data_IF_352294533647
#
_entry.id   IF_352294533647
#
_cell.length_a   1.000
_cell.length_b   1.000
_cell.length_c   1.000
_cell.angle_alpha   90.00
_cell.angle_beta   90.00
_cell.angle_gamma   90.00
#
_symmetry.space_group_name_H-M   'P 1'
#
loop_
_entity.id
_entity.type
_entity.pdbx_description
1 polymer ?
#
# COMPACT_ATOMS: atom_id res chain seq x y z
N UNK A 1 -9.35 15.12 -8.23
CA UNK A 1 -9.31 14.32 -9.45
C UNK A 1 -9.50 12.89 -9.57
N UNK A 2 -9.15 11.75 -8.90
CA UNK A 2 -9.17 10.52 -8.24
C UNK A 2 -11.00 10.19 -8.34
N UNK A 3 -11.78 11.08 -7.64
CA UNK A 3 -13.45 10.88 -7.75
C UNK A 3 -13.99 10.78 -9.07
N UNK A 4 -13.19 12.03 -10.36
CA UNK A 4 -13.54 12.13 -11.34
C UNK A 4 -13.53 11.08 -12.35
N UNK A 5 -12.27 11.01 -12.22
CA UNK A 5 -11.72 9.44 -12.65
C UNK A 5 -13.06 8.10 -12.41
N UNK A 6 -12.62 7.82 -11.11
CA UNK A 6 -13.95 6.53 -10.42
C UNK A 6 -15.16 6.82 -10.84
N UNK A 7 -15.92 7.88 -11.59
CA UNK A 7 -17.21 8.02 -12.17
C UNK A 7 -17.27 8.07 -13.22
N UNK A 8 -16.44 7.89 -14.44
CA UNK A 8 -16.43 7.67 -15.56
C UNK A 8 -16.20 6.54 -16.27
N UNK A 9 -16.81 6.55 -17.61
CA UNK A 9 -16.61 5.22 -18.31
C UNK A 9 -14.75 4.56 -17.85
N UNK A 10 -14.35 3.17 -17.96
CA UNK A 10 -13.39 2.78 -18.49
C UNK A 10 -12.73 3.46 -19.21
N UNK A 11 -11.40 3.42 -19.37
CA UNK A 11 -10.46 4.48 -20.48
C UNK A 11 -10.75 5.90 -20.68
N UNK A 12 -11.73 5.94 -19.96
CA UNK A 12 -12.20 7.51 -20.47
C UNK A 12 -10.69 8.37 -20.35
N UNK A 13 -9.84 8.66 -19.64
CA UNK A 13 -8.61 9.20 -19.43
C UNK A 13 -7.67 8.73 -20.46
N UNK A 14 -7.43 7.86 -21.20
CA UNK A 14 -6.63 7.69 -21.91
C UNK A 14 -5.41 8.54 -22.83
N UNK A 15 -6.44 9.48 -23.91
CA UNK A 15 -6.07 10.83 -24.52
C UNK A 15 -5.24 11.75 -23.00
N UNK A 16 -5.63 11.44 -21.99
CA UNK A 16 -5.15 12.74 -21.31
C UNK A 16 -4.28 12.10 -20.08
N UNK A 17 -3.86 10.84 -20.52
CA UNK A 17 -2.75 10.19 -19.24
C UNK A 17 -1.20 10.94 -19.74
N UNK A 18 -1.07 11.32 -20.71
CA UNK A 18 0.15 11.50 -20.98
C UNK A 18 0.50 12.63 -20.16
N UNK A 19 -0.27 13.94 -19.97
CA UNK A 19 -0.76 15.22 -19.52
C UNK A 19 -0.37 14.78 -18.04
N UNK A 20 -1.76 13.94 -17.40
CA UNK A 20 -1.78 13.37 -15.90
C UNK A 20 -0.06 12.99 -15.78
N UNK A 21 0.53 12.47 -16.18
CA UNK A 21 1.92 11.36 -16.02
C UNK A 21 2.88 12.78 -15.64
N UNK A 22 2.68 14.00 -16.73
CA UNK A 22 3.91 15.07 -16.67
C UNK A 22 3.56 15.47 -15.10
N UNK A 23 2.26 15.82 -14.73
CA UNK A 23 1.65 16.65 -13.49
C UNK A 23 2.25 15.45 -12.27
N UNK A 24 1.70 14.46 -12.23
CA UNK A 24 2.21 13.23 -11.25
C UNK A 24 3.68 13.36 -10.61
N UNK A 25 4.58 13.68 -12.02
CA UNK A 25 5.86 13.34 -11.88
C UNK A 25 6.42 14.57 -11.49
N UNK A 26 6.09 15.78 -11.69
CA UNK A 26 5.84 17.46 -10.94
C UNK A 26 5.65 17.25 -9.68
N UNK A 27 4.81 16.92 -9.06
CA UNK A 27 4.43 16.72 -7.70
C UNK A 27 5.03 15.62 -7.24
N UNK A 28 5.40 14.64 -7.61
CA UNK A 28 5.96 13.29 -6.94
C UNK A 28 7.80 14.51 -7.05
N UNK A 29 8.03 15.24 -7.53
CA UNK A 29 9.21 15.95 -7.39
C UNK A 29 9.63 16.83 -5.84
N UNK A 30 8.26 17.46 -6.35
CA UNK A 30 8.29 18.21 -5.32
C UNK A 30 8.46 18.41 -3.68
N UNK A 31 9.47 18.68 -2.90
CA UNK A 31 10.13 18.37 -1.60
C UNK A 31 9.14 19.48 -0.89
N UNK A 32 9.06 19.52 0.66
CA UNK A 32 8.58 20.47 1.74
C UNK A 32 9.19 21.84 1.60
N UNK A 33 10.48 21.68 1.16
CA UNK A 33 11.52 23.14 1.27
C UNK A 33 10.91 23.89 -0.37
N UNK A 34 10.36 23.52 -1.47
CA UNK A 34 9.92 23.86 -2.67
C UNK A 34 8.86 24.18 -3.19
N UNK A 35 7.75 23.83 -1.89
CA UNK A 35 6.46 23.87 -1.89
C UNK A 35 5.48 23.18 -0.36
N UNK A 36 4.28 24.10 -0.04
CA UNK A 36 3.21 23.17 0.87
C UNK A 36 2.84 21.86 0.08
N UNK A 37 2.98 21.43 -0.94
CA UNK A 37 2.38 20.28 -1.97
C UNK A 37 2.67 19.38 -1.54
N UNK A 38 3.63 18.87 -0.75
CA UNK A 38 4.35 17.50 0.21
C UNK A 38 3.19 16.81 0.63
N UNK A 39 1.82 17.65 0.77
CA UNK A 39 0.83 17.35 1.22
C UNK A 39 -0.02 16.42 0.66
N UNK A 40 0.14 16.99 -0.57
CA UNK A 40 -0.32 15.96 -2.05
C UNK A 40 0.01 14.98 -2.32
N UNK A 41 0.70 14.07 -1.89
CA UNK A 41 1.40 12.64 -2.67
C UNK A 41 0.47 11.59 -1.87
N UNK A 42 -0.08 11.80 -0.97
CA UNK A 42 -1.29 10.88 -0.52
C UNK A 42 -2.60 10.81 -1.33
N UNK A 43 -2.56 12.71 -2.20
CA UNK A 43 -3.64 12.11 -3.23
C UNK A 43 -3.40 11.59 -4.76
N UNK A 44 -2.04 11.62 -4.78
CA UNK A 44 -1.27 11.12 -5.87
C UNK A 44 -1.62 9.89 -5.92
N UNK A 45 -1.33 9.08 -4.65
CA UNK A 45 -1.50 7.60 -4.48
C UNK A 45 -3.06 7.29 -4.80
N UNK A 46 -4.18 7.80 -3.93
CA UNK A 46 -5.35 7.82 -4.57
C UNK A 46 -5.60 8.22 -5.88
N UNK A 47 -5.01 9.00 -6.49
CA UNK A 47 -5.33 9.05 -7.91
C UNK A 47 -4.41 7.90 -8.97
N UNK A 48 -3.71 7.61 -8.40
CA UNK A 48 -3.04 6.37 -8.94
C UNK A 48 -4.11 4.81 -8.57
N UNK A 49 -4.18 5.18 -7.23
CA UNK A 49 -5.66 3.44 -7.08
C UNK A 49 -6.69 3.86 -8.14
N UNK A 50 -7.11 4.88 -8.37
CA UNK A 50 -8.27 5.25 -9.17
C UNK A 50 -7.68 4.84 -10.75
N UNK A 51 -6.57 5.23 -11.04
CA UNK A 51 -6.51 4.84 -12.65
C UNK A 51 -6.14 2.88 -12.93
N UNK A 52 -5.56 2.61 -11.85
CA UNK A 52 -5.50 1.61 -11.99
C UNK A 52 -6.82 0.58 -11.97
N UNK A 53 -7.88 1.27 -11.33
CA UNK A 53 -9.12 0.83 -11.50
C UNK A 53 -10.00 0.80 -12.50
N UNK A 54 -9.75 1.82 -13.28
CA UNK A 54 -10.49 2.36 -14.54
C UNK A 54 -9.74 2.07 -15.32
N UNK A 55 -8.65 1.99 -15.76
CA UNK A 55 -7.78 2.18 -17.17
C UNK A 55 -7.14 0.69 -17.27
N UNK A 56 -7.61 0.01 -18.49
CA UNK A 56 -6.79 -1.13 -19.08
C UNK A 56 -5.13 -0.88 -18.66
N UNK A 57 -4.80 -2.35 -18.21
CA UNK A 57 -3.13 -2.40 -18.44
C UNK A 57 -2.08 -1.69 -19.20
N UNK A 58 -3.02 -2.03 -20.51
CA UNK A 58 -1.79 -1.68 -21.64
C UNK A 58 -1.65 0.08 -21.66
N UNK A 59 -3.00 0.51 -21.05
CA UNK A 59 -2.21 1.93 -21.07
C UNK A 59 -1.34 2.69 -19.95
N UNK A 60 -1.23 1.60 -18.97
CA UNK A 60 -0.79 2.13 -17.81
C UNK A 60 1.23 1.98 -17.90
N UNK A 61 1.66 1.38 -19.41
CA UNK A 61 2.87 1.17 -19.20
C UNK A 61 4.01 1.76 -18.87
N UNK A 62 3.47 3.10 -19.10
CA UNK A 62 4.68 4.64 -18.91
C UNK A 62 4.78 4.83 -17.70
N UNK A 63 3.24 4.52 -16.66
CA UNK A 63 3.68 4.52 -15.44
C UNK A 63 4.13 4.07 -14.55
N UNK A 64 4.26 2.82 -14.91
CA UNK A 64 5.19 1.65 -14.00
C UNK A 64 6.45 1.84 -13.01
N UNK A 65 7.42 2.50 -14.51
CA UNK A 65 8.27 3.59 -13.63
C UNK A 65 8.42 4.17 -12.22
N UNK A 66 7.38 5.23 -12.46
CA UNK A 66 6.91 6.14 -11.74
C UNK A 66 6.81 5.60 -10.66
N UNK A 67 5.45 4.64 -10.75
CA UNK A 67 4.76 3.74 -9.56
C UNK A 67 5.71 3.06 -8.82
N UNK A 68 6.25 2.16 -9.01
CA UNK A 68 7.75 1.57 -8.59
C UNK A 68 8.95 2.59 -8.07
N UNK A 69 9.25 3.15 -8.48
CA UNK A 69 10.17 4.36 -7.88
C UNK A 69 9.85 4.75 -6.71
N UNK A 70 8.38 5.14 -6.86
CA UNK A 70 7.68 6.28 -5.83
C UNK A 70 7.68 5.23 -4.69
N UNK A 71 6.71 3.90 -4.99
CA UNK A 71 6.34 3.42 -3.81
C UNK A 71 7.36 2.98 -3.24
N UNK A 72 8.66 2.28 -3.93
CA UNK A 72 10.00 1.79 -2.44
C UNK A 72 10.33 3.42 -2.12
N UNK A 73 10.60 4.16 -2.23
CA UNK A 73 10.92 5.04 -1.56
C UNK A 73 9.82 5.63 -0.37
N UNK A 74 9.01 5.79 -0.72
CA UNK A 74 7.50 5.78 0.10
C UNK A 74 7.34 4.76 1.32
N UNK A 75 8.00 3.65 0.87
CA UNK A 75 7.08 2.51 1.77
C UNK A 75 8.89 2.23 2.74
N UNK A 76 9.96 2.44 1.97
CA UNK A 76 11.08 2.52 2.81
C UNK A 76 11.09 3.12 3.71
N UNK A 77 10.55 4.17 3.59
CA UNK A 77 10.14 5.93 4.88
C UNK A 77 10.28 5.16 5.82
N UNK A 78 9.28 4.09 6.11
CA UNK A 78 8.68 3.74 7.38
C UNK A 78 9.82 3.51 8.52
N UNK A 79 11.00 3.07 8.30
CA UNK A 79 11.99 2.88 9.29
C UNK A 79 13.28 4.17 9.13
N UNK A 80 12.62 5.08 8.17
CA UNK A 80 13.82 6.20 8.40
C UNK A 80 13.63 6.85 9.56
N UNK A 81 15.10 7.22 10.20
CA UNK A 81 15.44 8.15 11.40
C UNK A 81 14.72 9.60 11.55
N UNK A 82 14.05 9.48 12.70
CA UNK A 82 13.21 11.20 12.99
C UNK A 82 13.81 12.07 12.34
N UNK A 83 13.64 12.98 11.85
CA UNK A 83 13.92 14.16 11.00
C UNK A 83 15.04 14.04 9.75
N UNK A 84 15.25 12.63 9.22
CA UNK A 84 15.70 12.69 8.12
C UNK A 84 14.95 13.08 6.94
N UNK A 85 15.57 13.33 5.83
CA UNK A 85 14.82 13.81 4.66
C UNK A 85 13.50 12.71 4.34
N UNK A 86 13.63 11.33 3.91
CA UNK A 86 12.60 10.93 3.60
C UNK A 86 11.07 11.19 4.64
N UNK A 87 11.87 11.02 6.00
CA UNK A 87 10.79 11.38 6.89
C UNK A 87 10.17 12.33 7.16
N UNK A 88 10.46 13.41 6.46
CA UNK A 88 9.64 14.72 6.51
C UNK A 88 9.07 15.03 4.83
N UNK A 89 9.45 14.08 4.06
CA UNK A 89 8.85 13.43 2.18
C UNK A 89 7.50 13.01 2.58
N UNK A 90 7.73 12.12 3.68
CA UNK A 90 6.68 11.17 3.56
C UNK A 90 5.65 11.23 4.95
N UNK A 91 4.60 12.16 5.17
CA UNK A 91 4.12 12.04 6.46
C UNK A 91 3.18 10.37 6.64
N UNK A 92 2.92 10.25 7.60
CA UNK A 92 2.14 8.76 8.15
C UNK A 92 0.83 8.77 6.90
N UNK A 93 0.01 9.84 6.83
CA UNK A 93 -1.02 9.08 5.88
C UNK A 93 -0.48 8.84 3.89
N UNK A 94 0.53 9.57 3.98
CA UNK A 94 1.11 9.51 2.78
C UNK A 94 1.82 7.81 2.59
N UNK A 95 2.27 7.37 3.61
CA UNK A 95 3.19 6.18 3.88
C UNK A 95 1.46 4.94 3.76
N UNK A 96 0.62 5.77 4.34
CA UNK A 96 -0.52 4.66 4.41
C UNK A 96 -1.35 4.72 3.08
N UNK A 97 -1.48 5.61 2.35
CA UNK A 97 -2.11 5.65 1.10
C UNK A 97 -0.94 4.84 0.22
N UNK A 98 0.11 4.80 0.32
CA UNK A 98 1.28 3.95 -0.69
C UNK A 98 0.89 2.57 -0.65
N UNK A 99 0.84 2.40 0.98
CA UNK A 99 0.96 0.88 1.16
C UNK A 99 -0.69 0.38 1.00
N UNK A 100 -1.46 1.01 0.78
CA UNK A 100 -3.11 0.77 0.27
C UNK A 100 -2.71 0.76 -1.37
N UNK A 101 -1.87 1.61 -2.06
CA UNK A 101 -1.75 1.37 -3.23
C UNK A 101 -0.86 0.29 -3.57
N UNK A 102 -0.04 -0.20 -3.10
CA UNK A 102 0.84 -1.51 -3.30
C UNK A 102 -0.18 -2.92 -2.80
N UNK A 103 -1.14 -2.51 -1.92
CA UNK A 103 -1.67 -3.64 -0.96
C UNK A 103 -3.28 -3.95 -2.76
N UNK A 104 -3.59 -2.80 -3.38
CA UNK A 104 -4.53 -2.92 -4.79
C UNK A 104 -3.86 -3.46 -5.34
N UNK A 105 -2.59 -3.16 -5.93
CA UNK A 105 -1.85 -3.29 -7.02
C UNK A 105 -1.66 -4.90 -7.01
N UNK A 106 -1.31 -5.83 -5.43
CA UNK A 106 -1.14 -7.08 -5.58
C UNK A 106 -2.75 -7.94 -5.67
N UNK A 107 -3.76 -7.07 -5.41
CA UNK A 107 -5.41 -7.39 -5.49
C UNK A 107 -5.41 -7.44 -6.84
N UNK A 108 -5.09 -6.83 -7.74
CA UNK A 108 -5.45 -6.35 -9.24
C UNK A 108 -4.77 -7.34 -9.80
N UNK A 109 -3.36 -7.25 -9.12
CA UNK A 109 -2.33 -8.02 -10.80
C UNK A 109 -2.21 -7.28 -12.00
N UNK A 110 -2.41 -6.22 -12.18
CA UNK A 110 -1.88 -6.12 -13.74
C UNK A 110 -0.30 -7.02 -14.32
N UNK A 111 -0.70 -7.52 -15.71
CA UNK A 111 0.23 -8.36 -16.04
C UNK A 111 1.43 -7.76 -15.84
N UNK A 112 1.94 -5.99 -16.30
CA UNK A 112 3.01 -5.20 -16.35
C UNK A 112 3.70 -5.34 -14.78
N UNK A 113 2.58 -5.08 -13.86
CA UNK A 113 2.80 -5.12 -12.49
C UNK A 113 3.48 -6.20 -12.05
N UNK A 114 3.07 -7.34 -12.33
CA UNK A 114 3.52 -9.00 -11.57
C UNK A 114 4.99 -8.76 -12.03
N UNK A 115 5.55 -8.50 -13.48
CA UNK A 115 6.92 -8.51 -13.55
C UNK A 115 7.98 -7.52 -12.36
N UNK A 116 7.03 -7.19 -11.62
CA UNK A 116 8.14 -6.29 -10.67
C UNK A 116 7.55 -6.70 -9.40
N UNK A 117 6.86 -7.01 -9.14
CA UNK A 117 6.01 -8.09 -7.70
C UNK A 117 7.01 -7.89 -6.93
N UNK A 118 7.79 -8.84 -7.13
CA UNK A 118 8.90 -9.43 -6.77
C UNK A 118 10.13 -8.30 -5.99
N UNK A 119 9.93 -7.35 -6.33
CA UNK A 119 9.91 -6.10 -5.79
C UNK A 119 10.04 -5.66 -4.31
N UNK A 120 8.53 -6.09 -4.18
CA UNK A 120 7.72 -5.31 -2.97
C UNK A 120 7.78 -6.74 -2.11
N UNK A 121 7.15 -7.95 -2.44
CA UNK A 121 6.75 -9.21 -1.40
C UNK A 121 7.63 -10.25 -1.91
N UNK A 122 7.58 -11.32 -1.16
CA UNK A 122 7.88 -12.64 -2.02
C UNK A 122 6.91 -13.58 -2.15
N UNK A 123 6.96 -13.49 -3.56
CA UNK A 123 5.63 -14.18 -4.56
C UNK A 123 5.69 -15.79 -4.71
N UNK A 124 7.00 -16.06 -3.85
CA UNK A 124 7.25 -17.87 -4.02
C UNK A 124 7.01 -18.23 -2.70
N UNK A 125 6.54 -19.52 -2.86
CA UNK A 125 6.32 -20.56 -1.86
C UNK A 125 7.08 -20.32 -0.63
N UNK A 126 8.01 -19.57 -0.41
CA UNK A 126 9.16 -18.90 0.51
C UNK A 126 8.42 -18.53 1.41
N UNK A 127 7.12 -17.49 1.01
CA UNK A 127 6.27 -16.64 1.90
C UNK A 127 6.05 -17.43 2.67
N UNK A 128 5.65 -18.42 2.38
CA UNK A 128 4.60 -19.61 3.53
C UNK A 128 5.58 -20.51 4.40
N UNK A 129 6.69 -21.25 3.60
CA UNK A 129 7.66 -22.09 4.21
C UNK A 129 9.09 -21.66 4.51
N UNK A 130 9.67 -20.52 5.08
CA UNK A 130 10.54 -19.89 4.82
C UNK A 130 11.53 -21.05 5.54
N UNK A 131 12.49 -21.11 4.33
CA UNK A 131 13.85 -22.17 4.87
C UNK A 131 14.83 -21.68 5.81
N UNK A 132 15.50 -22.50 6.39
CA UNK A 132 16.75 -21.92 7.35
C UNK A 132 17.53 -20.81 7.07
N UNK A 133 18.00 -20.87 5.56
CA UNK A 133 18.68 -19.78 4.90
C UNK A 133 18.32 -18.29 4.53
N UNK A 134 16.60 -18.63 4.86
CA UNK A 134 15.73 -17.68 3.87
C UNK A 134 16.56 -16.49 4.75
N UNK A 135 16.79 -15.17 3.01
CA UNK A 135 17.04 -13.79 3.41
C UNK A 135 15.85 -12.79 2.59
N UNK A 136 15.74 -11.67 3.15
CA UNK A 136 14.27 -11.02 2.36
C UNK A 136 15.05 -10.25 1.43
N UNK A 137 14.60 -10.51 0.69
CA UNK A 137 15.07 -9.57 -0.98
C UNK A 137 14.11 -8.92 -1.28
N UNK A 138 12.96 -8.83 -0.99
CA UNK A 138 11.74 -8.36 -1.29
C UNK A 138 11.42 -7.20 -0.02
N UNK A 139 11.05 -5.80 -0.54
CA UNK A 139 11.21 -4.86 0.63
C UNK A 139 10.40 -5.22 1.66
N UNK A 140 9.05 -5.65 1.82
CA UNK A 140 8.35 -5.79 2.73
C UNK A 140 8.88 -6.68 3.42
N UNK A 141 9.52 -7.90 3.26
CA UNK A 141 9.83 -8.75 3.91
C UNK A 141 11.31 -8.20 4.36
N UNK A 142 11.71 -7.60 4.11
CA UNK A 142 12.73 -6.86 5.12
C UNK A 142 12.41 -5.57 6.29
N UNK A 143 11.45 -5.10 5.58
CA UNK A 143 10.95 -3.93 6.81
C UNK A 143 10.26 -4.49 7.77
N UNK A 144 9.52 -6.22 7.49
CA UNK A 144 8.99 -6.17 8.44
C UNK A 144 9.79 -7.48 9.01
N UNK A 145 11.27 -7.72 9.14
CA UNK A 145 12.15 -8.02 10.02
C UNK A 145 12.99 -7.25 10.53
N UNK A 146 12.86 -5.69 10.43
CA UNK A 146 13.27 -4.30 10.57
C UNK A 146 12.95 -3.79 12.07
N UNK A 147 11.38 -3.86 11.43
CA UNK A 147 9.94 -3.18 12.49
C UNK A 147 9.98 -4.95 13.22
N UNK A 148 9.83 -6.07 13.42
CA UNK A 148 10.21 -7.09 14.19
C UNK A 148 11.21 -6.79 15.37
N UNK A 149 12.68 -6.31 14.92
CA UNK A 149 13.78 -5.94 15.90
C UNK A 149 13.42 -5.50 16.58
N UNK A 150 12.96 -4.07 16.17
CA UNK A 150 12.90 -2.77 16.83
C UNK A 150 11.49 -3.14 17.94
N UNK A 151 10.71 -3.97 17.52
CA UNK A 151 9.87 -3.75 18.62
C UNK A 151 10.49 -4.99 19.91
N UNK A 152 10.94 -5.62 19.89
CA UNK A 152 11.89 -6.92 20.66
C UNK A 152 12.62 -6.02 21.66
N UNK A 153 13.44 -5.27 21.16
CA UNK A 153 14.47 -4.08 21.91
C UNK A 153 13.69 -3.33 22.65
N UNK A 154 12.35 -2.44 22.62
CA UNK A 154 11.95 -2.19 22.79
C UNK A 154 10.90 -2.90 24.23
N UNK A 155 10.77 -4.28 24.44
CA UNK A 155 9.81 -5.17 24.63
C UNK A 155 10.38 -5.84 26.12
N UNK A 156 11.91 -5.56 26.74
CA UNK A 156 12.15 -5.53 27.72
C UNK A 156 11.55 -5.71 29.17
N UNK A 157 10.43 -5.39 28.86
CA UNK A 157 9.31 -5.55 30.29
C UNK A 157 7.99 -5.92 29.23
N UNK A 158 7.94 -6.78 30.06
CA UNK A 158 6.00 -7.30 29.47
C UNK A 158 5.88 -8.51 28.41
N UNK A 159 6.27 -9.34 29.16
CA UNK A 159 5.77 -10.68 27.99
C UNK A 159 3.97 -10.45 27.49
N UNK A 160 4.04 -10.45 26.37
CA UNK A 160 2.77 -10.80 26.07
C UNK A 160 2.38 -11.36 25.04
N UNK A 161 1.78 -12.02 24.83
CA UNK A 161 1.81 -13.73 23.89
C UNK A 161 1.89 -13.23 22.69
N UNK A 162 2.62 -14.04 21.86
CA UNK A 162 2.24 -13.79 20.27
C UNK A 162 1.38 -14.16 19.78
N UNK A 163 0.26 -12.92 19.72
CA UNK A 163 -0.98 -13.25 18.92
C UNK A 163 -0.35 -13.83 17.21
N UNK A 164 0.36 -15.10 17.24
CA UNK A 164 0.17 -15.43 15.44
C UNK A 164 -1.27 -15.40 15.43
N UNK A 165 -1.83 -14.15 14.95
CA UNK A 165 -3.32 -14.32 14.29
C UNK A 165 -2.67 -14.81 12.22
N UNK A 166 -2.71 -16.11 12.85
CA UNK A 166 -2.40 -17.13 11.66
C UNK A 166 -4.15 -16.83 11.02
N UNK A 167 -3.47 -15.82 9.96
CA UNK A 167 -4.88 -15.89 9.21
C UNK A 167 -4.79 -17.23 7.87
N UNK A 168 -4.82 -18.16 8.43
CA UNK A 168 -4.79 -19.81 7.75
C UNK A 168 -6.46 -19.66 7.62
N UNK A 169 -7.25 -18.66 6.60
CA UNK A 169 -8.12 -18.77 6.10
C UNK A 169 -8.28 -19.15 4.24
N UNK A 170 -7.04 -19.52 3.83
CA UNK A 170 -7.51 -19.97 2.68
C UNK A 170 -8.79 -20.30 1.91
N UNK A 171 -9.19 -21.02 3.07
CA UNK A 171 -10.41 -22.10 2.49
C UNK A 171 -12.27 -21.04 2.37
N UNK A 172 -11.60 -19.82 2.74
CA UNK A 172 -12.84 -18.77 2.19
C UNK A 172 -12.67 -17.62 1.25
N UNK A 173 -11.66 -17.52 0.54
CA UNK A 173 -11.45 -16.82 -0.16
C UNK A 173 -12.11 -17.11 -1.61
N UNK A 174 -13.49 -16.88 -1.43
CA UNK A 174 -14.26 -16.82 -3.32
C UNK A 174 -13.69 -15.60 -4.28
N UNK A 175 -13.03 -14.17 -3.48
CA UNK A 175 -12.84 -13.80 -4.04
C UNK A 175 -11.17 -13.06 -3.45
N UNK A 176 -10.04 -12.25 -4.47
CA UNK A 176 -9.31 -11.88 -4.00
C UNK A 176 -9.08 -10.09 -3.51
N UNK A 177 -8.75 -9.53 -2.63
CA UNK A 177 -9.48 -8.64 -1.86
C UNK A 177 -7.92 -7.33 -1.44
N UNK A 178 -7.99 -6.56 -1.21
CA UNK A 178 -6.69 -6.28 -0.37
C UNK A 178 -6.87 -6.39 1.19
N UNK A 179 -5.60 -6.46 1.66
CA UNK A 179 -5.61 -7.13 3.34
C UNK A 179 -5.23 -5.78 4.15
N UNK A 180 -5.21 -4.50 3.49
CA UNK A 180 -5.72 -2.96 4.39
C UNK A 180 -6.95 -2.80 4.19
N UNK A 181 -7.94 -2.47 5.15
CA UNK A 181 -9.09 -2.02 5.28
C UNK A 181 -10.45 -3.07 5.72
N UNK A 182 -11.04 -2.45 6.74
CA UNK A 182 -12.03 -3.48 7.57
C UNK A 182 -12.86 -3.96 6.54
N UNK A 183 -13.08 -5.42 6.35
CA UNK A 183 -14.57 -5.39 5.34
C UNK A 183 -15.37 -5.70 6.48
N UNK A 184 -16.69 -5.97 5.85
CA UNK A 184 -17.49 -7.35 6.58
C UNK A 184 -17.73 -8.86 6.63
N UNK A 185 -17.70 -8.75 8.04
CA UNK A 185 -17.09 -10.52 8.31
C UNK A 185 -15.89 -10.44 9.05
N UNK A 186 -14.87 -9.11 9.31
CA UNK A 186 -13.95 -8.88 10.29
C UNK A 186 -12.77 -9.33 9.40
N UNK A 187 -12.22 -9.95 8.35
CA UNK A 187 -11.21 -9.69 8.04
C UNK A 187 -10.41 -8.53 6.89
N UNK A 188 -9.07 -8.61 7.01
CA UNK A 188 -8.62 -7.28 6.70
C UNK A 188 -7.81 -6.75 8.07
N UNK A 189 -6.97 -6.28 7.75
CA UNK A 189 -6.30 -5.33 8.76
C UNK A 189 -6.85 -3.65 8.90
N UNK A 190 -7.27 -3.58 9.93
CA UNK A 190 -7.83 -2.28 10.62
C UNK A 190 -6.94 -0.75 10.70
N UNK A 191 -7.23 -0.40 9.28
CA UNK A 191 -6.53 1.17 9.28
C UNK A 191 -7.44 2.21 9.14
N UNK A 192 -8.23 2.43 9.92
CA UNK A 192 -9.41 3.29 10.32
C UNK A 192 -8.86 3.98 11.67
N UNK A 193 -8.06 5.25 11.63
CA UNK A 193 -7.20 5.87 12.84
C UNK A 193 -7.14 7.45 12.48
N UNK A 194 -6.25 8.22 13.00
CA UNK A 194 -6.35 9.41 13.09
C UNK A 194 -4.86 9.47 12.28
N UNK A 195 -3.67 8.27 12.80
CA UNK A 195 -2.46 8.26 12.74
C UNK A 195 -1.93 9.66 12.85
N UNK A 196 -1.97 10.25 14.26
CA UNK A 196 -0.99 11.54 14.40
C UNK A 196 0.66 10.87 14.95
N UNK A 197 0.48 9.65 15.56
CA UNK A 197 1.98 9.13 15.59
C UNK A 197 2.48 7.89 15.06
N UNK A 198 3.41 8.27 14.37
CA UNK A 198 4.11 7.49 13.55
C UNK A 198 4.28 5.98 14.03
N UNK A 199 4.76 5.68 15.54
CA UNK A 199 5.06 4.72 15.95
C UNK A 199 3.35 4.24 16.47
N UNK A 200 2.35 4.67 16.47
CA UNK A 200 0.79 4.03 16.59
C UNK A 200 0.59 3.25 15.58
N UNK A 201 0.49 4.06 13.95
CA UNK A 201 0.52 3.57 12.38
C UNK A 201 1.34 2.38 12.54
N UNK A 202 2.49 2.35 12.93
CA UNK A 202 3.57 1.39 12.51
C UNK A 202 2.82 -0.06 13.54
N UNK A 203 2.99 -0.02 14.62
CA UNK A 203 2.57 -0.64 16.03
C UNK A 203 0.88 -1.39 15.24
N UNK A 204 0.31 -0.79 15.18
CA UNK A 204 -1.49 -0.91 14.82
C UNK A 204 -1.94 -1.54 13.52
N UNK A 205 -0.92 -1.12 12.69
CA UNK A 205 -1.28 -1.18 11.19
C UNK A 205 0.07 -1.82 10.05
N UNK A 206 1.17 -0.95 10.25
CA UNK A 206 2.00 -1.78 8.84
C UNK A 206 3.12 -2.44 9.24
N UNK A 207 3.43 -2.78 10.89
CA UNK A 207 3.75 -3.95 11.29
C UNK A 207 2.87 -5.17 11.17
N UNK A 208 2.05 -5.53 11.38
CA UNK A 208 0.78 -6.30 11.17
C UNK A 208 0.71 -6.30 9.09
N UNK A 209 0.55 -5.65 8.51
CA UNK A 209 0.37 -5.66 7.08
C UNK A 209 1.88 -6.26 6.63
N UNK A 210 3.12 -5.56 7.07
CA UNK A 210 4.31 -6.04 6.21
C UNK A 210 4.83 -7.56 6.65
N UNK A 211 4.04 -7.81 7.84
CA UNK A 211 4.36 -9.02 8.98
C UNK A 211 3.37 -10.46 7.63
N UNK A 212 2.47 -9.86 6.86
CA UNK A 212 1.31 -10.69 6.68
C UNK A 212 1.18 -10.83 5.30
N UNK A 213 1.80 -9.70 4.47
CA UNK A 213 1.16 -9.10 3.00
C UNK A 213 1.53 -10.49 1.99
N UNK A 214 3.47 -10.69 2.06
CA UNK A 214 3.94 -11.95 0.85
C UNK A 214 3.42 -12.99 1.51
N UNK A 215 2.98 -13.49 2.54
CA UNK A 215 1.61 -14.62 2.38
C UNK A 215 0.41 -14.44 1.91
N UNK A 216 -0.26 -13.79 2.22
CA UNK A 216 -1.25 -13.34 1.88
C UNK A 216 -1.88 -13.26 0.26
N UNK A 217 -0.74 -12.75 -0.29
CA UNK A 217 -0.72 -12.20 -1.73
C UNK A 217 -0.15 -13.51 -2.65
N UNK A 218 0.71 -14.35 -1.97
CA UNK A 218 0.84 -15.93 -2.20
C UNK A 218 -0.35 -16.83 -2.21
N UNK A 219 -1.02 -16.71 -0.75
CA UNK A 219 -2.36 -17.21 -0.68
C UNK A 219 -3.82 -17.36 -1.82
N UNK A 220 -3.80 -15.80 -1.82
CA UNK A 220 -4.48 -14.90 -2.92
C UNK A 220 -4.73 -15.57 -4.38
N UNK A 221 -2.87 -15.66 -3.82
CA UNK A 221 -3.01 -15.89 -6.20
C UNK A 221 -3.31 -17.12 -6.06
N UNK A 222 -3.09 -18.42 -5.32
CA UNK A 222 -3.26 -19.93 -5.30
C UNK A 222 -4.41 -20.06 -5.00
N UNK A 223 -5.20 -19.22 -3.87
CA UNK A 223 -6.74 -19.68 -4.13
C UNK A 223 -7.72 -19.12 -5.31
N UNK A 224 -6.96 -18.84 -6.69
CA UNK A 224 -7.63 -18.90 -7.41
C UNK A 224 -8.90 -17.84 -7.65
N UNK A 225 -9.05 -17.40 -6.44
CA UNK A 225 -10.33 -16.30 -6.58
C UNK A 225 -10.22 -15.25 -7.51
N UNK A 226 -11.80 -14.66 -7.91
CA UNK A 226 -11.79 -13.64 -8.75
C UNK A 226 -11.60 -12.49 -8.11
N UNK A 227 -11.19 -11.25 -8.38
CA UNK A 227 -11.31 -10.03 -7.91
C UNK A 227 -12.04 -9.23 -7.76
N UNK A 228 -12.47 -9.15 -6.53
CA UNK A 228 -13.42 -7.84 -5.74
C UNK A 228 -13.64 -6.65 -6.26
N UNK A 229 -13.65 -6.38 -7.31
CA UNK A 229 -13.41 -4.84 -8.27
C UNK A 229 -14.17 -3.94 -7.15
N UNK A 230 -15.62 -4.17 -6.86
CA UNK A 230 -16.44 -3.22 -6.20
C UNK A 230 -15.56 -3.25 -4.41
N UNK A 231 -14.94 -4.61 -4.31
CA UNK A 231 -14.41 -3.85 -2.74
C UNK A 231 -13.15 -2.66 -2.90
N UNK A 232 -12.47 -3.05 -4.19
CA UNK A 232 -11.26 -2.18 -4.28
C UNK A 232 -12.06 -0.79 -4.37
N UNK A 233 -12.68 -0.36 -4.91
CA UNK A 233 -13.36 0.64 -5.28
C UNK A 233 -13.83 1.49 -4.27
N UNK A 234 -14.90 0.79 -3.44
CA UNK A 234 -15.31 1.28 -2.10
C UNK A 234 -14.25 1.45 -0.90
N UNK A 235 -13.00 0.81 -0.93
CA UNK A 235 -12.08 0.98 -0.61
C UNK A 235 -11.48 2.30 -0.44
N UNK A 236 -11.00 2.41 -1.84
CA UNK A 236 -10.67 4.12 -2.78
C UNK A 236 -11.74 5.08 -2.40
N UNK A 237 -12.92 5.10 -2.55
CA UNK A 237 -14.10 5.70 -1.88
C UNK A 237 -14.32 6.38 -0.94
N UNK A 238 -14.12 5.06 0.05
CA UNK A 238 -14.02 5.63 1.55
C UNK A 238 -12.70 6.18 1.92
N UNK A 239 -11.75 5.95 1.21
CA UNK A 239 -10.23 7.10 1.51
C UNK A 239 -10.75 8.73 1.11
N UNK A 240 -11.64 8.56 -0.05
CA UNK A 240 -11.66 10.10 -0.61
C UNK A 240 -12.28 10.95 -0.21
N UNK A 241 -13.49 10.17 0.34
CA UNK A 241 -14.52 11.04 1.53
C UNK A 241 -14.17 11.02 2.90
N UNK A 242 -12.83 10.98 3.27
CA UNK A 242 -12.62 10.63 4.68
C UNK A 242 -12.42 12.11 4.96
N UNK A 243 -13.25 12.61 5.74
CA UNK A 243 -13.41 13.99 6.29
C UNK A 243 -12.04 14.11 7.21
N UNK A 244 -11.30 13.66 7.54
CA UNK A 244 -9.88 13.98 8.49
C UNK A 244 -8.85 14.10 7.24
N UNK A 245 -8.54 13.70 5.95
CA UNK A 245 -7.67 13.75 4.95
C UNK A 245 -8.21 15.18 4.45
N UNK A 246 -9.71 15.49 4.26
CA UNK A 246 -9.45 16.71 4.12
C UNK A 246 -9.32 18.19 4.45
N UNK A 247 -8.40 18.78 4.27
CA UNK A 247 -7.77 19.91 4.81
C UNK A 247 -8.83 21.15 5.08
N UNK A 248 -9.13 21.49 6.13
CA UNK A 248 -10.78 22.23 6.27
C UNK A 248 -9.82 23.38 6.21
N UNK A 249 -9.97 24.37 5.25
CA UNK A 249 -9.80 25.90 4.77
C UNK A 249 -10.67 26.24 5.83
N UNK A 250 -9.45 27.01 6.99
CA UNK A 250 -10.09 27.94 7.69
C UNK A 250 -9.47 29.33 7.18
#
# INVERSE_FOLDING_TARGET
>A
MATLVLATMDDNFVTDLPVMQEKIVELLSATPTSSPSSTTRADIYLLLRALVLKTSAIHLATLWPIINAELHVAISSVVAPDHSTPSDTYNNYSILQACKLLDTLLCIAPDDFQLHEWLFITDTIDAVYRPSSFRPVSLVDELSEELGLAATTNTTALQTESSSVAVSQAAKYSMRRPLLGRMKGGFGINDEGTWERKDELVAKVLRPFFSQLSIFAFESTYGMGATDWEACRQGLLKDLFDERSIVRAL
#
